data_IF_905326733024
#
_entry.id   IF_905326733024
#
_cell.length_a   1.000
_cell.length_b   1.000
_cell.length_c   1.000
_cell.angle_alpha   90.00
_cell.angle_beta   90.00
_cell.angle_gamma   90.00
#
_symmetry.space_group_name_H-M   'P 1'
#
loop_
_entity.id
_entity.type
_entity.pdbx_description
1 polymer ?
#
# COMPACT_ATOMS: atom_id res chain seq x y z
N UNK A 1 -23.34 29.57 34.95
CA UNK A 1 -23.64 28.19 35.78
C UNK A 1 -22.76 27.38 36.34
N UNK A 2 -23.10 26.56 37.14
CA UNK A 2 -21.77 25.24 37.45
C UNK A 2 -21.27 24.97 35.98
N UNK A 3 -20.03 24.09 36.21
CA UNK A 3 -19.54 23.28 35.08
C UNK A 3 -20.70 21.90 34.94
N UNK A 4 -20.81 22.08 33.45
CA UNK A 4 -21.31 20.37 33.32
C UNK A 4 -20.87 19.50 32.71
N UNK A 5 -20.30 17.92 33.12
CA UNK A 5 -19.57 17.23 32.35
C UNK A 5 -20.86 16.41 31.23
N UNK A 6 -20.55 16.36 29.73
CA UNK A 6 -21.04 15.93 28.85
C UNK A 6 -20.67 14.41 28.44
N UNK A 7 -20.79 13.51 27.46
CA UNK A 7 -20.85 12.40 27.37
C UNK A 7 -21.19 12.21 25.76
N UNK A 8 -21.34 11.09 25.06
CA UNK A 8 -21.93 10.85 23.96
C UNK A 8 -22.43 9.74 24.14
N UNK A 9 -23.86 9.72 24.35
CA UNK A 9 -24.49 8.52 24.63
C UNK A 9 -25.56 7.99 22.88
N UNK A 10 -25.81 6.09 23.31
CA UNK A 10 -27.07 6.20 22.18
C UNK A 10 -28.30 5.77 22.85
N UNK A 11 -28.99 6.80 22.64
CA UNK A 11 -30.50 6.55 22.67
C UNK A 11 -31.41 6.08 22.27
N UNK A 12 -32.05 5.39 22.38
CA UNK A 12 -32.96 4.35 21.99
C UNK A 12 -34.53 5.07 21.85
N UNK A 13 -34.77 4.94 20.59
CA UNK A 13 -36.29 5.58 20.24
C UNK A 13 -37.06 4.11 19.34
N UNK A 14 -37.71 3.67 19.97
CA UNK A 14 -38.51 2.89 19.47
C UNK A 14 -37.79 1.45 18.94
N UNK A 15 -37.93 1.13 17.51
CA UNK A 15 -36.77 0.19 17.13
C UNK A 15 -35.75 0.81 16.49
N UNK A 16 -35.23 2.31 16.82
CA UNK A 16 -33.93 2.52 16.57
C UNK A 16 -33.18 3.52 17.24
N UNK A 17 -31.64 3.47 17.55
CA UNK A 17 -30.88 4.01 17.88
C UNK A 17 -30.44 5.51 17.55
N UNK A 18 -30.06 6.75 18.36
CA UNK A 18 -29.10 7.28 17.61
C UNK A 18 -28.24 8.01 18.63
N UNK A 19 -26.91 8.56 18.11
CA UNK A 19 -26.19 8.84 19.05
C UNK A 19 -26.67 10.65 19.36
N UNK A 20 -26.28 10.80 20.56
CA UNK A 20 -26.85 12.11 20.83
C UNK A 20 -25.84 12.54 22.21
N UNK A 21 -26.23 13.93 22.62
CA UNK A 21 -25.40 14.52 23.87
C UNK A 21 -26.19 14.12 25.37
N UNK A 22 -25.63 13.18 26.26
CA UNK A 22 -26.13 13.04 27.67
C UNK A 22 -25.46 14.67 28.54
N UNK A 23 -25.98 15.40 29.30
CA UNK A 23 -25.70 15.92 30.25
C UNK A 23 -25.90 15.69 31.71
N UNK A 24 -25.00 16.07 32.56
CA UNK A 24 -24.64 15.51 33.87
C UNK A 24 -25.50 16.54 34.58
N UNK A 25 -26.29 16.12 35.79
CA UNK A 25 -27.44 17.01 36.36
C UNK A 25 -26.26 18.05 37.22
N UNK A 26 -27.06 18.82 37.40
CA UNK A 26 -25.85 20.39 37.58
C UNK A 26 -26.16 19.50 39.49
N UNK A 27 -24.80 19.75 40.53
CA UNK A 27 -24.61 19.50 41.60
C UNK A 27 -25.29 20.02 42.68
N UNK A 28 -26.37 20.74 42.31
CA UNK A 28 -27.11 21.23 43.00
C UNK A 28 -28.28 20.70 43.26
N UNK A 29 -29.14 20.51 44.24
CA UNK A 29 -30.32 20.07 44.45
C UNK A 29 -31.70 20.48 43.89
N UNK A 30 -31.80 20.27 42.78
CA UNK A 30 -33.21 21.32 42.30
C UNK A 30 -33.40 19.72 41.90
N UNK A 31 -35.02 19.55 42.46
CA UNK A 31 -36.03 18.75 42.10
C UNK A 31 -36.45 18.72 40.64
N UNK A 32 -36.03 19.66 39.73
CA UNK A 32 -36.43 20.03 38.23
C UNK A 32 -34.82 20.19 37.79
N UNK A 33 -33.73 19.48 37.92
CA UNK A 33 -32.74 19.61 36.54
C UNK A 33 -33.44 18.65 34.97
N UNK A 34 -33.65 19.85 34.34
CA UNK A 34 -33.45 19.56 32.91
C UNK A 34 -32.41 19.15 32.18
N UNK A 35 -32.55 18.16 31.84
CA UNK A 35 -31.17 17.28 31.07
C UNK A 35 -30.79 17.68 29.95
N UNK A 36 -31.59 18.81 29.32
CA UNK A 36 -31.65 19.40 28.28
C UNK A 36 -31.02 21.10 28.10
N UNK A 37 -29.87 21.07 27.05
CA UNK A 37 -28.86 22.09 27.06
C UNK A 37 -29.46 22.56 25.91
N UNK A 38 -30.07 24.29 25.41
CA UNK A 38 -30.85 24.71 24.68
C UNK A 38 -29.22 24.57 23.80
N UNK A 39 -28.25 25.14 24.03
CA UNK A 39 -27.18 25.51 23.02
C UNK A 39 -25.65 25.06 23.26
N UNK A 40 -25.06 24.64 22.19
CA UNK A 40 -23.63 24.35 23.17
C UNK A 40 -23.06 25.55 22.11
N UNK A 41 -21.79 26.05 22.77
CA UNK A 41 -20.92 27.15 22.04
C UNK A 41 -19.62 26.26 21.74
N UNK A 42 -19.18 25.84 20.92
CA UNK A 42 -17.64 25.13 20.40
C UNK A 42 -16.53 26.40 20.79
N UNK A 43 -16.76 26.36 21.46
CA UNK A 43 -15.33 27.25 22.11
C UNK A 43 -14.45 26.88 22.85
N UNK A 44 -13.15 27.25 22.85
CA UNK A 44 -12.08 26.06 23.86
C UNK A 44 -12.06 27.70 25.01
N UNK A 45 -12.73 27.15 26.16
CA UNK A 45 -13.30 26.32 26.85
C UNK A 45 -14.75 26.57 26.20
N UNK A 46 -15.12 25.40 25.88
CA UNK A 46 -16.48 24.51 25.40
C UNK A 46 -17.25 25.43 26.57
N UNK A 47 -18.80 25.93 25.78
CA UNK A 47 -19.48 26.71 26.56
C UNK A 47 -20.87 26.29 26.78
N UNK A 48 -21.70 25.67 27.38
CA UNK A 48 -23.42 25.27 27.22
C UNK A 48 -24.26 26.66 27.24
N UNK A 49 -25.72 26.67 26.77
CA UNK A 49 -26.41 27.91 27.35
C UNK A 49 -27.34 27.15 27.45
N UNK A 50 -28.23 27.24 29.10
CA UNK A 50 -29.57 27.08 29.11
C UNK A 50 -30.50 28.19 30.21
N UNK A 51 -31.30 28.15 29.36
CA UNK A 51 -32.58 29.00 30.35
C UNK A 51 -32.29 30.26 30.27
N UNK A 52 -31.33 30.96 29.83
CA UNK A 52 -30.44 32.42 29.48
C UNK A 52 -29.61 32.00 30.89
N UNK A 53 -28.88 31.01 31.35
CA UNK A 53 -27.67 31.04 31.32
C UNK A 53 -26.45 30.38 30.69
N UNK A 54 -25.08 30.71 31.39
CA UNK A 54 -23.87 29.76 30.63
C UNK A 54 -23.19 29.41 31.73
N UNK A 55 -22.48 28.34 31.12
CA UNK A 55 -21.67 27.04 32.37
C UNK A 55 -20.51 26.59 31.21
N UNK A 56 -19.44 26.26 31.81
CA UNK A 56 -18.90 25.25 31.64
C UNK A 56 -19.08 23.92 30.83
N UNK A 57 -18.76 23.61 29.56
CA UNK A 57 -18.81 22.23 29.43
C UNK A 57 -17.61 21.49 29.24
N UNK A 58 -17.93 20.67 30.49
CA UNK A 58 -16.23 19.73 30.53
C UNK A 58 -16.75 18.16 29.34
N UNK A 59 -15.75 17.66 29.02
CA UNK A 59 -15.72 17.00 27.79
C UNK A 59 -15.31 15.88 29.01
N UNK A 60 -15.12 14.31 28.81
CA UNK A 60 -14.16 13.39 29.37
C UNK A 60 -13.06 13.50 28.53
N UNK A 61 -12.24 13.87 29.50
CA UNK A 61 -10.27 13.50 29.24
C UNK A 61 -9.66 12.34 27.83
N UNK A 62 -10.92 11.61 27.78
CA UNK A 62 -10.55 10.95 26.68
C UNK A 62 -10.85 11.10 25.09
N UNK A 63 -11.57 12.39 24.62
CA UNK A 63 -12.14 13.36 23.96
C UNK A 63 -11.10 14.61 23.76
N UNK A 64 -10.26 14.78 24.55
CA UNK A 64 -9.40 16.00 24.50
C UNK A 64 -9.21 16.33 23.25
N UNK A 65 -8.97 15.21 22.66
CA UNK A 65 -8.18 15.36 21.34
C UNK A 65 -9.10 15.81 19.53
N UNK A 66 -10.12 16.24 20.31
CA UNK A 66 -11.20 16.59 18.93
C UNK A 66 -12.02 17.30 20.04
N UNK A 67 -12.49 18.39 18.75
CA UNK A 67 -13.00 19.84 19.14
C UNK A 67 -14.58 19.15 19.23
N UNK A 68 -15.22 20.39 20.33
CA UNK A 68 -16.68 19.72 20.45
C UNK A 68 -17.12 20.11 19.21
N UNK A 69 -16.50 20.87 17.87
CA UNK A 69 -17.67 21.24 16.78
C UNK A 69 -16.68 19.42 16.26
N UNK A 70 -16.18 19.12 15.85
CA UNK A 70 -16.09 17.54 15.42
C UNK A 70 -17.07 16.46 15.83
N UNK A 71 -17.25 16.56 17.19
CA UNK A 71 -18.07 15.68 18.32
C UNK A 71 -19.61 16.03 17.60
N UNK A 72 -20.15 17.42 17.37
CA UNK A 72 -21.24 18.21 17.05
C UNK A 72 -21.31 17.63 15.52
N UNK A 73 -20.31 17.86 14.73
CA UNK A 73 -20.95 16.68 13.58
C UNK A 73 -20.86 15.52 13.39
N UNK A 74 -19.90 14.92 14.18
CA UNK A 74 -20.44 13.56 14.01
C UNK A 74 -21.71 13.01 14.45
N UNK A 75 -21.90 13.86 15.34
CA UNK A 75 -23.21 13.70 16.21
C UNK A 75 -24.26 14.07 14.60
N UNK A 76 -24.48 15.37 14.24
CA UNK A 76 -25.10 15.51 13.28
C UNK A 76 -24.98 14.66 11.83
N UNK A 77 -23.96 13.72 11.35
CA UNK A 77 -23.66 12.70 10.49
C UNK A 77 -24.11 11.69 10.96
N UNK A 78 -23.99 11.37 11.88
CA UNK A 78 -24.27 10.01 12.61
C UNK A 78 -25.54 8.94 12.16
N UNK A 79 -25.89 7.81 11.42
CA UNK A 79 -26.80 7.55 10.86
C UNK A 79 -28.03 7.32 11.88
N UNK A 80 -29.20 6.87 11.79
CA UNK A 80 -30.10 6.26 12.73
C UNK A 80 -29.99 4.73 12.06
N UNK A 81 -29.57 3.91 13.41
CA UNK A 81 -29.08 2.91 13.34
C UNK A 81 -30.51 2.16 13.91
N UNK A 82 -30.91 0.74 13.58
CA UNK A 82 -31.62 0.18 13.71
C UNK A 82 -31.41 -0.59 14.85
N UNK A 83 -31.90 -0.74 16.14
CA UNK A 83 -31.95 -1.37 17.33
C UNK A 83 -31.14 -3.25 17.39
N UNK A 84 -31.46 -3.59 16.15
CA UNK A 84 -31.46 -4.52 16.00
C UNK A 84 -29.66 -5.41 15.78
N UNK A 85 -29.71 -3.95 14.98
CA UNK A 85 -27.84 -4.08 14.45
C UNK A 85 -26.62 -2.89 15.34
N UNK A 86 -27.14 -2.64 16.63
CA UNK A 86 -26.89 -2.42 18.13
C UNK A 86 -25.14 -3.19 18.02
N UNK A 87 -25.40 -4.36 17.83
CA UNK A 87 -23.69 -5.20 17.97
C UNK A 87 -22.53 -5.36 17.23
N UNK A 88 -23.43 -4.60 15.59
CA UNK A 88 -22.59 -5.10 14.61
C UNK A 88 -22.11 -3.30 14.68
N UNK A 89 -22.43 -2.89 15.08
CA UNK A 89 -21.86 -0.74 15.51
C UNK A 89 -20.70 -1.07 16.56
N UNK A 90 -21.33 -1.54 17.74
CA UNK A 90 -20.47 -2.07 18.43
C UNK A 90 -18.88 -2.82 18.10
N UNK A 91 -19.00 -3.81 17.18
CA UNK A 91 -17.65 -4.08 16.71
C UNK A 91 -17.24 -3.73 15.42
N UNK A 92 -18.08 -2.76 14.87
CA UNK A 92 -17.41 -1.70 13.79
C UNK A 92 -16.67 -0.54 14.74
N UNK A 93 -17.02 0.06 15.61
CA UNK A 93 -16.03 0.56 16.47
C UNK A 93 -14.84 0.43 17.38
N UNK A 94 -15.13 -0.83 17.67
CA UNK A 94 -13.83 -1.70 18.32
C UNK A 94 -12.50 -1.80 17.25
N UNK A 95 -13.00 -2.48 16.04
CA UNK A 95 -12.35 -2.46 14.80
C UNK A 95 -11.40 -1.67 14.02
N UNK A 96 -12.31 -0.28 14.44
CA UNK A 96 -11.82 0.94 13.95
C UNK A 96 -11.01 1.50 15.26
N UNK A 97 -11.14 1.19 16.38
CA UNK A 97 -10.43 1.87 17.78
C UNK A 97 -11.22 3.05 17.55
N UNK A 98 -12.95 3.69 17.61
CA UNK A 98 -13.73 4.55 17.94
C UNK A 98 -13.49 4.12 19.36
N UNK A 99 -13.89 3.24 20.28
CA UNK A 99 -14.33 3.42 21.33
C UNK A 99 -14.20 4.61 22.39
N UNK A 100 -12.70 4.98 22.23
CA UNK A 100 -12.78 6.38 23.28
C UNK A 100 -13.20 7.56 22.77
N UNK A 101 -14.06 7.44 21.14
CA UNK A 101 -14.71 8.89 20.84
C UNK A 101 -15.98 8.64 20.96
N UNK A 102 -16.47 7.38 20.49
CA UNK A 102 -17.97 7.42 20.06
C UNK A 102 -18.62 5.64 20.93
N UNK A 103 -19.30 5.68 22.46
CA UNK A 103 -19.46 4.87 23.12
C UNK A 103 -20.16 3.58 22.31
N UNK A 104 -19.67 2.06 22.80
CA UNK A 104 -20.02 1.27 22.02
C UNK A 104 -22.03 0.54 22.48
N UNK A 105 -22.87 0.93 21.35
CA UNK A 105 -24.02 0.84 21.76
C UNK A 105 -24.80 -0.40 22.29
N UNK A 106 -23.75 -1.23 22.60
CA UNK A 106 -24.10 -2.89 23.53
C UNK A 106 -23.31 -3.41 23.34
N UNK A 107 -22.58 -3.75 24.50
CA UNK A 107 -21.68 -4.97 25.46
C UNK A 107 -21.39 -6.19 24.32
N UNK A 108 -19.80 -6.43 23.95
CA UNK A 108 -19.54 -7.06 23.52
C UNK A 108 -18.76 -8.07 24.36
N UNK A 109 -18.37 -9.67 24.52
CA UNK A 109 -18.06 -9.94 25.63
C UNK A 109 -17.06 -10.44 24.74
N UNK A 110 -15.73 -10.05 25.78
CA UNK A 110 -14.49 -9.70 24.84
C UNK A 110 -13.60 -10.79 25.86
N UNK A 111 -12.51 -11.83 24.60
CA UNK A 111 -11.59 -12.59 25.50
C UNK A 111 -10.01 -11.91 25.10
N UNK A 112 -9.21 -11.47 25.64
CA UNK A 112 -7.89 -10.80 25.39
C UNK A 112 -7.02 -12.09 25.28
N UNK A 113 -6.65 -11.83 23.81
CA UNK A 113 -5.08 -13.40 23.57
C UNK A 113 -4.07 -12.59 23.90
N UNK A 114 -3.07 -13.23 24.51
CA UNK A 114 -1.64 -12.46 24.75
C UNK A 114 -0.74 -13.98 23.97
N UNK A 115 0.59 -13.10 23.77
CA UNK A 115 1.55 -14.13 23.10
C UNK A 115 1.39 -14.61 21.70
N UNK A 116 0.28 -14.19 20.91
CA UNK A 116 0.62 -14.23 19.21
C UNK A 116 1.37 -14.05 19.04
N UNK A 117 2.56 -14.45 18.18
CA UNK A 117 3.83 -13.95 17.90
C UNK A 117 3.44 -13.96 16.00
N UNK A 118 3.29 -12.34 15.41
CA UNK A 118 2.98 -11.92 14.55
C UNK A 118 3.86 -12.23 13.23
N UNK A 119 3.03 -12.89 12.18
CA UNK A 119 3.98 -13.75 11.13
C UNK A 119 4.22 -12.50 9.89
N UNK A 120 5.60 -11.67 9.69
CA UNK A 120 5.42 -10.56 8.31
C UNK A 120 4.98 -10.95 7.34
N UNK A 121 4.31 -10.00 6.77
CA UNK A 121 3.67 -10.28 5.28
C UNK A 121 4.31 -8.81 4.76
N UNK A 122 5.33 -9.29 3.77
CA UNK A 122 5.70 -7.96 2.95
C UNK A 122 5.03 -8.30 1.69
N UNK A 123 4.02 -7.65 1.28
CA UNK A 123 3.81 -6.89 -0.07
C UNK A 123 4.41 -6.40 -0.79
N UNK A 124 4.87 -6.83 -2.49
CA UNK A 124 5.48 -5.93 -3.39
C UNK A 124 4.85 -5.89 -4.14
N UNK A 125 4.55 -4.43 -4.48
CA UNK A 125 4.07 -3.90 -5.89
C UNK A 125 4.48 -2.19 -6.77
N UNK A 126 3.83 -2.84 -8.11
CA UNK A 126 4.26 -1.46 -8.65
C UNK A 126 3.13 -1.06 -9.24
N UNK A 127 2.90 0.71 -9.32
CA UNK A 127 1.60 1.04 -9.82
C UNK A 127 2.01 1.80 -11.33
N UNK A 128 1.20 2.26 -12.23
CA UNK A 128 1.53 3.52 -13.30
C UNK A 128 1.21 4.43 -12.76
N UNK A 129 1.83 6.10 -12.78
CA UNK A 129 1.46 7.08 -12.54
C UNK A 129 1.33 8.04 -13.54
N UNK A 130 0.19 8.79 -13.78
CA UNK A 130 0.79 9.70 -14.49
C UNK A 130 0.79 11.22 -14.11
N UNK A 131 2.04 11.97 -14.39
CA UNK A 131 2.39 13.25 -14.10
C UNK A 131 0.70 14.38 -15.29
N UNK A 132 0.37 15.28 -14.51
CA UNK A 132 -0.93 16.06 -15.87
C UNK A 132 0.04 16.41 -16.75
N UNK A 133 1.40 16.55 -17.36
CA UNK A 133 1.73 16.60 -18.33
C UNK A 133 2.62 15.75 -19.29
N UNK A 134 2.92 14.67 -18.64
CA UNK A 134 3.07 12.96 -19.21
C UNK A 134 2.15 12.12 -20.10
N UNK A 135 2.22 11.92 -20.92
CA UNK A 135 1.81 10.72 -21.92
C UNK A 135 1.84 9.39 -21.62
N UNK A 136 3.31 9.32 -21.05
CA UNK A 136 3.48 8.23 -20.52
C UNK A 136 3.57 7.88 -18.95
N UNK A 137 3.37 7.17 -18.08
CA UNK A 137 3.26 7.12 -16.95
C UNK A 137 4.52 6.51 -16.61
N UNK A 138 4.77 7.77 -15.45
CA UNK A 138 5.78 6.49 -14.56
C UNK A 138 5.47 5.41 -13.55
N UNK A 139 6.41 4.58 -13.42
CA UNK A 139 6.01 2.98 -12.80
C UNK A 139 6.51 4.06 -11.37
N UNK A 140 6.00 3.41 -10.12
CA UNK A 140 5.93 3.33 -8.58
C UNK A 140 6.22 2.23 -8.02
N UNK A 141 7.43 1.95 -7.45
CA UNK A 141 7.37 0.81 -6.99
C UNK A 141 7.17 0.72 -5.47
N UNK A 142 6.20 -0.09 -4.84
CA UNK A 142 6.06 0.16 -3.32
C UNK A 142 5.97 -1.60 -2.73
N UNK A 143 6.92 -0.74 -1.02
CA UNK A 143 6.12 -2.46 -0.62
C UNK A 143 5.09 -1.86 0.88
N UNK A 144 4.54 -2.87 1.58
CA UNK A 144 4.23 -2.69 2.60
C UNK A 144 4.15 -3.99 3.72
N UNK A 145 4.54 -3.46 4.89
CA UNK A 145 5.25 -4.68 5.59
C UNK A 145 3.49 -4.30 6.02
N UNK A 146 3.25 -5.74 6.58
CA UNK A 146 2.16 -5.99 8.06
C UNK A 146 2.70 -7.41 8.55
N UNK A 147 1.47 -7.54 9.09
CA UNK A 147 1.31 -8.21 10.83
C UNK A 147 0.47 -9.13 10.90
N UNK A 148 0.83 -10.09 10.49
CA UNK A 148 -0.39 -11.01 10.47
C UNK A 148 -0.08 -11.99 11.76
N UNK A 149 -1.42 -11.86 12.52
CA UNK A 149 -1.55 -12.52 14.24
C UNK A 149 -2.63 -13.34 13.62
N UNK A 150 -2.28 -14.34 13.28
CA UNK A 150 -3.59 -15.56 13.69
C UNK A 150 -4.36 -15.18 12.07
N UNK A 151 -4.11 -14.52 11.02
CA UNK A 151 -5.06 -14.30 10.56
C UNK A 151 -6.35 -12.74 10.20
N UNK A 152 -5.17 -12.02 11.55
CA UNK A 152 -5.87 -11.13 11.39
C UNK A 152 -4.41 -9.44 11.33
N UNK A 153 -4.72 -9.06 10.17
CA UNK A 153 -3.66 -8.08 9.80
C UNK A 153 -3.53 -6.96 10.62
N UNK A 154 -2.58 -6.08 10.99
CA UNK A 154 -2.05 -5.25 11.43
C UNK A 154 -1.02 -4.43 10.58
N UNK A 155 -1.07 -3.13 10.06
CA UNK A 155 -0.65 -2.70 9.04
C UNK A 155 0.90 -2.02 10.05
N UNK A 156 2.37 -1.73 9.70
CA UNK A 156 3.02 -1.11 10.25
C UNK A 156 2.27 0.15 10.28
N UNK A 157 3.02 0.70 11.82
CA UNK A 157 2.63 2.19 12.26
C UNK A 157 1.58 2.12 12.49
N UNK A 158 0.46 1.47 12.05
CA UNK A 158 -0.70 1.61 12.79
C UNK A 158 -0.51 0.99 14.49
N UNK A 159 -1.86 2.12 15.09
CA UNK A 159 -2.51 1.78 16.60
C UNK A 159 -3.43 1.63 16.54
N UNK A 160 -4.12 0.56 15.61
CA UNK A 160 -5.39 0.57 15.53
C UNK A 160 -5.32 -1.11 16.19
N UNK A 161 -6.47 -1.09 16.99
CA UNK A 161 -6.55 -2.46 17.31
C UNK A 161 -6.71 -3.85 16.47
N UNK A 162 -5.91 -5.35 16.80
CA UNK A 162 -5.63 -6.02 16.39
C UNK A 162 -6.99 -6.82 16.84
N UNK A 163 -8.69 -7.08 16.00
CA UNK A 163 -9.64 -7.42 16.75
C UNK A 163 -10.16 -8.82 16.18
N UNK A 164 -10.43 -9.94 16.11
CA UNK A 164 -11.23 -11.17 16.00
C UNK A 164 -12.51 -11.40 15.87
N UNK A 165 -13.57 -11.47 14.73
CA UNK A 165 -15.11 -11.69 15.33
C UNK A 165 -14.95 -13.19 15.94
N UNK A 166 -15.03 -13.74 17.20
CA UNK A 166 -15.50 -15.01 17.14
C UNK A 166 -17.20 -15.49 16.56
N UNK A 167 -17.89 -14.95 17.03
CA UNK A 167 -19.39 -14.84 16.98
C UNK A 167 -20.31 -13.38 16.85
N UNK A 168 -21.57 -13.83 16.96
CA UNK A 168 -22.04 -12.32 17.29
C UNK A 168 -22.32 -11.23 18.64
N UNK A 169 -21.47 -11.91 19.16
CA UNK A 169 -21.59 -11.60 20.68
C UNK A 169 -20.30 -11.12 21.21
N UNK A 170 -19.62 -11.90 20.97
CA UNK A 170 -18.11 -12.62 21.14
C UNK A 170 -16.78 -11.80 20.31
N UNK A 171 -15.56 -10.94 20.71
CA UNK A 171 -14.65 -10.78 19.92
C UNK A 171 -13.55 -11.27 20.94
N UNK A 172 -12.63 -11.47 19.89
CA UNK A 172 -11.20 -11.51 20.62
C UNK A 172 -10.31 -10.41 20.27
N UNK A 173 -9.83 -9.63 21.25
CA UNK A 173 -8.69 -8.54 21.21
C UNK A 173 -7.20 -8.96 21.42
N UNK A 174 -6.38 -9.29 20.55
CA UNK A 174 -5.16 -9.47 19.97
C UNK A 174 -4.37 -8.39 20.54
N UNK A 175 -3.57 -8.67 21.63
CA UNK A 175 -2.07 -8.09 22.23
C UNK A 175 -1.19 -7.66 21.31
N UNK A 176 -1.12 -6.48 20.34
CA UNK A 176 0.20 -6.77 19.59
C UNK A 176 1.58 -7.30 20.38
N UNK A 177 2.86 -7.41 19.42
CA UNK A 177 3.79 -7.57 20.18
C UNK A 177 4.30 -6.48 19.40
N UNK A 178 4.77 -5.32 19.92
CA UNK A 178 5.52 -4.30 18.99
C UNK A 178 7.03 -4.02 19.52
N UNK A 179 7.40 -4.89 20.25
CA UNK A 179 8.96 -5.30 20.08
C UNK A 179 9.26 -6.24 19.30
N UNK A 180 8.06 -7.29 18.83
CA UNK A 180 8.71 -8.07 17.44
C UNK A 180 8.26 -7.59 16.21
N UNK A 181 7.17 -6.69 15.77
CA UNK A 181 6.91 -5.84 14.89
C UNK A 181 8.18 -5.00 14.67
N UNK A 182 8.81 -4.63 15.68
CA UNK A 182 9.74 -3.19 15.36
C UNK A 182 10.81 -3.99 14.91
N UNK A 183 11.25 -5.22 15.69
CA UNK A 183 12.55 -6.09 15.17
C UNK A 183 12.74 -6.71 13.62
N UNK A 184 11.12 -6.65 13.27
CA UNK A 184 11.01 -7.52 11.92
C UNK A 184 11.12 -5.72 11.00
N UNK A 185 10.53 -5.08 11.30
CA UNK A 185 10.57 -3.49 10.58
C UNK A 185 11.75 -3.06 10.65
N UNK A 186 12.94 -3.37 11.51
CA UNK A 186 14.30 -2.42 11.81
C UNK A 186 14.80 -3.53 10.39
N UNK A 187 14.55 -5.14 10.63
CA UNK A 187 15.51 -5.95 9.67
C UNK A 187 14.95 -5.74 7.87
N UNK A 188 13.70 -5.09 8.22
CA UNK A 188 13.26 -5.01 6.57
C UNK A 188 14.23 -3.89 6.66
N UNK A 189 13.86 -2.27 7.31
CA UNK A 189 14.67 -1.31 6.48
C UNK A 189 16.43 -1.48 5.96
N UNK A 190 16.88 -2.45 7.03
CA UNK A 190 18.54 -3.15 7.01
C UNK A 190 18.73 -3.11 5.49
N UNK A 191 17.46 -3.78 4.59
CA UNK A 191 17.87 -3.69 2.94
C UNK A 191 17.74 -2.46 2.10
N UNK A 192 17.79 -1.49 2.61
CA UNK A 192 17.29 0.01 2.20
C UNK A 192 16.02 0.73 2.07
N UNK A 193 14.79 -0.36 2.30
CA UNK A 193 13.83 0.22 2.18
C UNK A 193 13.84 1.72 2.89
N UNK A 194 12.66 2.99 2.71
CA UNK A 194 12.35 3.18 4.04
C UNK A 194 10.98 3.70 3.61
N UNK A 195 10.58 4.11 4.90
CA UNK A 195 9.11 4.67 4.88
C UNK A 195 8.59 5.95 3.77
N UNK A 196 8.17 6.38 3.21
CA UNK A 196 7.50 7.46 2.36
C UNK A 196 6.46 8.23 3.03
N UNK A 197 7.27 9.13 3.50
CA UNK A 197 7.01 10.50 4.33
C UNK A 197 5.94 11.60 3.51
N UNK A 198 7.12 11.72 2.48
CA UNK A 198 6.43 13.06 1.60
C UNK A 198 5.12 12.67 1.24
N UNK A 199 3.69 13.87 1.97
CA UNK A 199 2.99 13.89 1.61
C UNK A 199 2.75 14.24 0.04
N UNK A 200 3.56 14.96 -1.05
CA UNK A 200 3.48 15.06 -2.27
C UNK A 200 3.26 13.54 -3.44
N UNK A 201 4.69 12.95 -2.37
CA UNK A 201 4.61 11.76 -3.24
C UNK A 201 3.10 10.76 -3.43
N UNK A 202 2.69 10.17 -4.77
CA UNK A 202 1.34 9.83 -5.36
C UNK A 202 1.50 8.39 -3.81
N UNK A 203 2.38 7.55 -3.93
CA UNK A 203 2.71 6.75 -2.88
C UNK A 203 2.10 6.82 -1.26
N UNK A 204 2.60 8.00 -1.27
CA UNK A 204 1.79 8.56 0.31
C UNK A 204 0.01 7.98 0.37
N UNK A 205 -0.36 7.95 -0.63
CA UNK A 205 -2.36 7.63 -0.95
C UNK A 205 -2.30 6.02 -0.39
N UNK A 206 -1.26 5.36 -0.29
CA UNK A 206 -0.71 3.83 -0.03
C UNK A 206 -0.20 3.91 1.48
N UNK A 207 -1.39 3.17 2.76
CA UNK A 207 -0.94 3.19 3.94
C UNK A 207 0.54 2.39 4.11
N UNK A 208 0.94 3.06 4.95
CA UNK A 208 2.74 2.43 5.08
C UNK A 208 3.18 1.64 4.10
N UNK A 209 3.36 2.43 3.09
CA UNK A 209 4.33 2.53 1.87
C UNK A 209 5.76 2.35 2.15
N UNK A 210 6.27 2.10 1.97
CA UNK A 210 7.93 1.68 1.66
C UNK A 210 8.49 1.86 0.09
N UNK A 211 9.44 2.48 0.44
CA UNK A 211 10.09 2.33 -0.69
C UNK A 211 11.81 2.25 -0.98
N UNK A 212 12.34 2.29 -2.02
CA UNK A 212 13.49 2.41 -1.94
C UNK A 212 14.02 3.41 -3.29
N UNK A 213 15.70 3.82 -2.86
CA UNK A 213 16.15 4.90 -3.80
C UNK A 213 16.46 4.71 -5.12
N UNK A 214 16.68 3.16 -5.52
CA UNK A 214 16.16 2.88 -7.13
C UNK A 214 15.54 1.96 -7.66
N UNK A 215 15.51 1.90 -9.10
CA UNK A 215 15.42 0.45 -9.27
C UNK A 215 16.42 -0.46 -9.45
N UNK A 216 17.59 -0.09 -9.09
CA UNK A 216 18.80 -1.35 -9.10
C UNK A 216 18.30 -2.02 -7.33
N UNK A 217 18.21 -0.92 -6.81
CA UNK A 217 18.24 -1.67 -5.25
C UNK A 217 17.13 -2.59 -5.30
N UNK A 218 15.77 -2.42 -5.82
CA UNK A 218 14.50 -3.26 -5.97
C UNK A 218 14.44 -4.46 -6.65
N UNK A 219 15.97 -4.78 -7.83
CA UNK A 219 16.75 -5.39 -8.27
C UNK A 219 17.08 -6.11 -7.54
N UNK A 220 17.89 -5.77 -6.99
CA UNK A 220 18.77 -6.22 -6.30
C UNK A 220 18.40 -7.18 -5.00
N UNK A 221 17.78 -6.45 -4.22
CA UNK A 221 16.53 -6.50 -3.37
C UNK A 221 16.01 -8.35 -3.44
N UNK A 222 15.35 -7.69 -4.66
CA UNK A 222 14.41 -8.95 -5.18
C UNK A 222 15.19 -10.26 -5.47
N UNK A 223 16.45 -10.37 -6.14
CA UNK A 223 17.28 -11.34 -6.58
C UNK A 223 18.09 -11.94 -5.28
N UNK A 224 18.57 -10.96 -4.15
CA UNK A 224 19.75 -11.70 -3.84
C UNK A 224 18.94 -11.80 -1.89
N UNK A 225 17.85 -10.75 -1.25
CA UNK A 225 17.26 -11.26 -0.35
C UNK A 225 16.09 -11.80 0.43
N UNK A 226 15.18 -11.56 -1.00
CA UNK A 226 14.17 -12.00 -1.23
C UNK A 226 13.74 -13.17 -0.58
N UNK A 227 14.66 -14.44 -0.98
CA UNK A 227 14.75 -15.79 -0.78
C UNK A 227 15.09 -15.39 0.52
N UNK A 228 15.91 -15.00 1.34
CA UNK A 228 15.98 -15.10 2.56
C UNK A 228 15.34 -14.91 3.47
N UNK A 229 14.77 -13.97 3.40
CA UNK A 229 13.16 -13.57 3.52
C UNK A 229 12.26 -14.72 4.10
N UNK A 230 11.80 -15.32 2.72
CA UNK A 230 10.91 -16.55 2.91
C UNK A 230 11.67 -17.25 3.77
N UNK A 231 13.30 -18.08 3.66
CA UNK A 231 13.88 -18.91 4.82
C UNK A 231 13.49 -18.34 6.45
N UNK A 232 13.14 -17.33 6.90
CA UNK A 232 13.12 -16.59 8.11
C UNK A 232 11.73 -16.77 7.82
N UNK A 233 10.93 -16.91 7.34
CA UNK A 233 9.76 -17.64 7.51
C UNK A 233 8.42 -16.19 7.21
N UNK A 234 9.25 -15.14 6.35
CA UNK A 234 8.23 -14.29 5.97
C UNK A 234 7.01 -15.04 5.00
N UNK A 235 6.09 -14.35 4.95
CA UNK A 235 4.86 -14.42 3.78
C UNK A 235 5.39 -13.18 2.87
N UNK A 236 5.66 -13.88 1.36
CA UNK A 236 5.72 -12.54 0.21
C UNK A 236 4.86 -12.86 -0.56
N UNK A 237 3.77 -11.54 -0.98
CA UNK A 237 2.87 -11.18 -1.29
C UNK A 237 3.17 -10.44 -3.01
N UNK A 238 3.06 -10.53 -4.09
CA UNK A 238 3.40 -10.15 -4.96
C UNK A 238 2.75 -9.48 -6.42
N UNK A 239 2.65 -8.21 -6.13
CA UNK A 239 0.96 -7.59 -6.96
C UNK A 239 1.29 -8.41 -8.80
N UNK A 240 0.36 -8.25 -9.91
CA UNK A 240 0.28 -8.78 -11.04
C UNK A 240 1.62 -7.89 -11.69
N UNK A 241 1.48 -6.63 -11.19
CA UNK A 241 2.23 -5.88 -11.92
C UNK A 241 3.95 -5.22 -11.21
N UNK A 242 3.92 -5.91 -10.29
CA UNK A 242 5.44 -6.10 -10.03
C UNK A 242 6.34 -6.40 -10.76
N UNK A 243 7.37 -4.98 -11.08
CA UNK A 243 8.17 -5.04 -12.33
C UNK A 243 9.15 -6.12 -12.10
N UNK A 244 9.82 -6.11 -10.83
CA UNK A 244 11.01 -7.22 -10.15
C UNK A 244 10.35 -8.61 -10.21
N UNK A 245 9.33 -9.04 -10.49
CA UNK A 245 8.36 -10.66 -10.69
C UNK A 245 9.83 -11.36 -11.52
N UNK A 246 10.72 -11.46 -11.00
CA UNK A 246 11.67 -11.98 -12.52
C UNK A 246 11.41 -13.68 -12.29
N UNK A 247 10.94 -13.98 -13.93
CA UNK A 247 11.20 -15.11 -14.43
C UNK A 247 12.56 -15.82 -14.50
N UNK A 248 13.14 -16.90 -14.42
CA UNK A 248 14.65 -17.60 -14.59
C UNK A 248 14.62 -17.88 -15.85
N UNK A 249 15.29 -17.56 -16.78
CA UNK A 249 15.97 -18.23 -18.01
C UNK A 249 16.92 -19.29 -18.06
N UNK A 250 15.93 -20.27 -18.36
CA UNK A 250 16.28 -22.00 -18.39
C UNK A 250 17.67 -22.25 -19.07
N UNK A 251 16.92 -21.20 -20.16
CA UNK A 251 17.96 -21.77 -21.82
C UNK A 251 18.11 -20.54 -22.33
N UNK A 252 19.11 -20.36 -23.07
CA UNK A 252 19.63 -19.62 -24.16
C UNK A 252 19.04 -20.63 -25.28
N UNK A 253 18.64 -19.98 -26.56
CA UNK A 253 19.24 -20.79 -27.70
C UNK A 253 19.45 -20.39 -28.82
N UNK A 254 19.74 -20.63 -30.07
CA UNK A 254 19.99 -20.26 -30.99
C UNK A 254 19.39 -21.57 -32.47
N UNK A 255 19.12 -21.10 -33.26
CA UNK A 255 18.13 -21.69 -34.43
C UNK A 255 18.73 -20.96 -35.82
N UNK A 256 18.85 -21.94 -36.76
CA UNK A 256 19.00 -21.66 -38.40
C UNK A 256 18.14 -21.97 -38.66
N UNK A 257 16.90 -21.62 -39.60
CA UNK A 257 15.84 -21.74 -40.22
C UNK A 257 15.96 -21.40 -41.64
N UNK A 258 16.10 -22.81 -42.53
CA UNK A 258 16.25 -22.41 -43.69
C UNK A 258 14.61 -22.36 -44.50
N UNK A 259 14.80 -20.70 -45.07
CA UNK A 259 13.15 -20.35 -45.59
C UNK A 259 12.82 -20.79 -47.25
N UNK A 260 12.22 -21.90 -47.01
CA UNK A 260 11.81 -23.12 -48.16
C UNK A 260 10.95 -22.15 -49.10
N UNK A 261 10.33 -20.85 -48.96
CA UNK A 261 9.37 -20.54 -49.57
C UNK A 261 9.55 -19.47 -50.88
N UNK A 262 10.69 -19.04 -51.19
CA UNK A 262 11.22 -18.29 -52.43
C UNK A 262 12.84 -18.90 -53.27
N UNK A 263 11.81 -19.02 -54.52
CA UNK A 263 12.57 -19.60 -55.47
C UNK A 263 13.50 -18.67 -55.66
N UNK A 264 15.00 -18.44 -55.48
CA UNK A 264 16.16 -17.87 -56.31
C UNK A 264 17.86 -17.24 -54.72
N UNK A 265 17.38 -17.41 -54.20
CA UNK A 265 18.24 -17.00 -52.96
C UNK A 265 18.41 -18.18 -51.60
N UNK A 266 19.45 -18.27 -51.46
CA UNK A 266 19.68 -19.19 -50.17
C UNK A 266 19.80 -18.65 -48.93
N UNK A 267 18.87 -18.04 -48.34
CA UNK A 267 18.35 -17.29 -46.86
C UNK A 267 18.15 -17.78 -45.71
N UNK A 268 19.23 -18.10 -44.79
CA UNK A 268 19.13 -18.19 -43.63
C UNK A 268 18.60 -17.01 -42.48
N UNK A 269 17.77 -17.76 -41.85
CA UNK A 269 17.06 -16.87 -40.80
C UNK A 269 17.93 -17.21 -39.56
N UNK A 270 18.97 -16.73 -38.67
CA UNK A 270 18.94 -17.22 -37.29
C UNK A 270 18.38 -16.20 -36.37
N UNK A 271 17.20 -17.25 -35.63
CA UNK A 271 16.73 -17.28 -34.57
C UNK A 271 17.57 -17.23 -33.18
N UNK A 272 17.59 -16.38 -32.64
CA UNK A 272 18.38 -15.85 -31.00
C UNK A 272 17.07 -16.16 -30.27
N UNK A 273 16.97 -16.85 -28.94
CA UNK A 273 16.16 -16.41 -27.93
C UNK A 273 16.40 -17.09 -26.75
N UNK A 274 15.32 -16.97 -25.69
CA UNK A 274 15.64 -17.29 -24.04
C UNK A 274 14.22 -18.68 -24.15
N UNK A 275 14.20 -19.40 -23.42
CA UNK A 275 13.44 -20.46 -23.00
C UNK A 275 13.27 -20.10 -21.42
N UNK A 276 11.85 -19.59 -21.36
CA UNK A 276 11.56 -19.58 -19.79
C UNK A 276 9.93 -19.79 -19.53
N UNK A 277 9.96 -20.91 -18.61
CA UNK A 277 8.76 -21.82 -18.27
C UNK A 277 8.07 -22.89 -19.52
N UNK A 278 9.51 -23.41 -19.91
CA UNK A 278 9.46 -24.40 -21.30
C UNK A 278 8.91 -23.47 -22.24
N UNK A 279 8.50 -22.15 -21.86
CA UNK A 279 8.37 -21.55 -23.84
C UNK A 279 9.12 -20.67 -23.83
N UNK A 280 9.35 -20.57 -25.48
CA UNK A 280 10.24 -20.16 -26.58
C UNK A 280 9.87 -18.91 -26.59
N UNK A 281 10.98 -17.80 -26.11
CA UNK A 281 11.16 -16.29 -26.61
C UNK A 281 12.01 -15.74 -27.17
N UNK A 282 11.99 -15.39 -28.79
CA UNK A 282 12.61 -14.63 -29.67
C UNK A 282 13.34 -13.43 -28.88
N UNK A 283 14.49 -13.36 -29.27
CA UNK A 283 15.30 -12.18 -28.34
C UNK A 283 15.23 -10.84 -29.35
N UNK A 284 15.25 -10.68 -30.58
CA UNK A 284 14.89 -9.59 -31.22
C UNK A 284 13.28 -8.75 -31.23
N UNK A 285 12.28 -9.26 -31.03
CA UNK A 285 11.10 -8.87 -30.72
C UNK A 285 11.08 -8.29 -29.24
N UNK A 286 11.90 -8.62 -27.79
CA UNK A 286 11.75 -8.51 -26.94
C UNK A 286 12.99 -7.30 -27.14
N UNK A 287 13.70 -7.09 -27.71
CA UNK A 287 15.06 -5.74 -27.70
C UNK A 287 14.75 -4.86 -28.27
N UNK A 288 13.88 -5.07 -29.60
CA UNK A 288 13.55 -3.77 -30.65
C UNK A 288 12.76 -2.51 -29.75
N UNK A 289 11.64 -2.97 -28.96
CA UNK A 289 10.81 -1.91 -28.35
C UNK A 289 12.08 -0.79 -27.59
N UNK A 290 12.90 -1.66 -26.47
CA UNK A 290 13.53 -1.05 -25.72
C UNK A 290 14.62 -0.31 -26.47
N UNK A 291 15.56 -0.92 -28.01
CA UNK A 291 15.85 -0.23 -28.47
C UNK A 291 15.56 1.33 -29.01
N UNK A 292 14.33 1.04 -29.50
CA UNK A 292 13.56 2.28 -29.93
C UNK A 292 13.53 3.64 -29.06
N UNK A 293 12.88 3.14 -27.76
CA UNK A 293 12.65 3.75 -26.31
C UNK A 293 14.15 4.53 -25.74
N UNK A 294 15.28 4.09 -26.09
CA UNK A 294 16.78 4.95 -25.48
C UNK A 294 17.13 3.92 -25.98
N UNK A 295 17.78 4.63 -27.10
CA UNK A 295 18.51 4.49 -28.15
C UNK A 295 20.11 4.89 -27.89
N UNK A 296 20.12 5.89 -26.78
CA UNK A 296 21.63 6.72 -26.03
C UNK A 296 22.12 5.09 -25.52
N UNK A 297 20.98 4.68 -24.29
CA UNK A 297 21.65 3.81 -23.76
C UNK A 297 21.94 2.26 -24.54
N UNK A 298 21.75 2.04 -26.11
CA UNK A 298 22.31 1.06 -26.44
C UNK A 298 23.38 1.56 -27.41
N UNK A 299 23.97 2.63 -27.72
CA UNK A 299 25.04 2.78 -28.56
C UNK A 299 26.31 1.98 -28.15
N UNK A 300 27.46 2.19 -28.89
CA UNK A 300 28.44 1.19 -29.02
C UNK A 300 29.13 1.68 -27.50
N UNK A 301 29.35 3.05 -27.18
CA UNK A 301 30.00 3.47 -25.85
C UNK A 301 29.49 3.46 -24.69
N UNK A 302 28.42 3.31 -24.67
CA UNK A 302 27.25 3.06 -23.56
C UNK A 302 27.17 1.57 -23.25
N UNK A 303 27.25 0.71 -24.32
CA UNK A 303 27.45 -0.90 -24.26
C UNK A 303 28.75 -1.45 -23.33
N UNK A 304 29.91 -0.61 -24.00
CA UNK A 304 30.61 -0.92 -23.16
C UNK A 304 31.28 -0.85 -21.54
N UNK A 305 30.71 0.69 -21.01
CA UNK A 305 30.66 0.87 -19.77
C UNK A 305 29.81 0.02 -18.76
N UNK A 306 28.70 -1.02 -19.68
CA UNK A 306 28.22 -1.70 -18.59
C UNK A 306 29.28 -2.94 -17.85
N UNK A 307 28.89 -3.15 -16.66
CA UNK A 307 29.58 -4.53 -16.04
C UNK A 307 28.70 -5.41 -16.65
N UNK A 308 29.52 -6.61 -16.50
CA UNK A 308 29.55 -8.12 -17.17
C UNK A 308 28.40 -8.52 -16.38
N UNK A 309 28.27 -8.31 -15.24
CA UNK A 309 27.52 -8.60 -14.04
C UNK A 309 26.07 -7.81 -14.28
N UNK A 310 25.96 -6.80 -14.85
CA UNK A 310 24.44 -6.31 -14.63
C UNK A 310 23.49 -6.80 -15.82
N UNK A 311 22.49 -6.73 -15.09
CA UNK A 311 21.43 -7.32 -15.89
C UNK A 311 20.18 -6.44 -16.56
N UNK A 312 20.17 -6.79 -17.95
CA UNK A 312 18.82 -5.92 -18.93
C UNK A 312 17.42 -6.65 -18.48
N UNK A 313 16.90 -5.60 -17.91
CA UNK A 313 15.78 -6.32 -17.85
C UNK A 313 14.72 -6.08 -18.27
N UNK A 314 14.03 -6.97 -19.24
CA UNK A 314 12.95 -7.70 -20.32
C UNK A 314 11.75 -8.01 -20.00
N UNK A 315 10.61 -7.89 -20.06
CA UNK A 315 9.41 -7.59 -20.61
C UNK A 315 8.98 -8.86 -20.97
N UNK A 316 8.23 -9.88 -20.96
CA UNK A 316 7.74 -11.06 -21.86
C UNK A 316 6.55 -10.27 -22.64
N UNK A 317 5.83 -10.99 -23.31
CA UNK A 317 4.20 -11.06 -23.97
C UNK A 317 3.62 -11.41 -22.94
N UNK A 318 3.78 -12.17 -21.89
CA UNK A 318 2.47 -12.48 -20.52
C UNK A 318 2.89 -12.09 -19.41
N UNK A 319 3.60 -10.17 -19.61
CA UNK A 319 3.63 -8.99 -18.50
C UNK A 319 4.62 -9.62 -17.77
N UNK A 320 5.42 -11.06 -17.64
CA UNK A 320 6.64 -11.45 -16.69
C UNK A 320 7.87 -10.38 -17.28
N UNK A 321 8.76 -10.75 -16.59
CA UNK A 321 10.12 -9.96 -16.61
C UNK A 321 11.07 -11.47 -16.36
N UNK A 322 12.13 -10.78 -17.42
CA UNK A 322 13.53 -11.74 -17.12
C UNK A 322 14.48 -11.10 -17.29
N UNK A 323 15.74 -10.99 -16.35
CA UNK A 323 16.79 -10.29 -16.29
C UNK A 323 17.71 -10.97 -16.97
N UNK A 324 18.19 -10.08 -18.13
CA UNK A 324 19.07 -11.05 -18.79
C UNK A 324 20.53 -10.17 -18.94
N UNK A 325 22.00 -11.27 -18.40
CA UNK A 325 22.96 -10.90 -18.25
C UNK A 325 23.49 -10.34 -19.37
N UNK A 326 24.05 -8.89 -19.13
CA UNK A 326 24.91 -8.14 -20.14
C UNK A 326 25.76 -8.45 -21.03
N UNK A 327 26.31 -9.80 -19.96
CA UNK A 327 27.40 -10.20 -20.96
C UNK A 327 27.19 -11.50 -21.90
N UNK A 328 25.57 -11.65 -21.73
CA UNK A 328 25.09 -12.79 -23.05
C UNK A 328 24.66 -11.70 -24.27
N UNK A 329 23.93 -10.55 -23.77
CA UNK A 329 22.68 -9.66 -24.46
C UNK A 329 23.92 -8.35 -25.69
N UNK A 330 25.07 -8.44 -24.48
CA UNK A 330 26.07 -6.73 -25.03
C UNK A 330 26.54 -7.39 -26.39
N UNK A 331 26.95 -8.82 -26.96
CA UNK A 331 27.16 -9.13 -28.02
C UNK A 331 26.04 -8.86 -29.17
N UNK A 332 24.97 -9.65 -29.00
CA UNK A 332 23.59 -9.16 -29.66
C UNK A 332 23.27 -7.84 -30.25
N UNK A 333 23.35 -7.16 -28.78
CA UNK A 333 23.22 -5.74 -28.87
C UNK A 333 23.76 -4.74 -29.75
N UNK A 334 24.74 -5.13 -29.83
CA UNK A 334 26.22 -4.29 -31.18
C UNK A 334 25.69 -4.89 -32.30
N UNK A 335 25.34 -5.78 -32.88
CA UNK A 335 25.10 -6.11 -34.35
C UNK A 335 24.03 -5.65 -34.47
N UNK A 336 22.57 -5.48 -33.53
CA UNK A 336 21.17 -5.18 -33.53
C UNK A 336 21.33 -3.63 -33.61
N UNK A 337 22.39 -3.05 -32.70
CA UNK A 337 22.43 -1.87 -32.94
C UNK A 337 23.05 -0.97 -34.28
N UNK A 338 23.96 -2.19 -35.05
CA UNK A 338 24.55 -1.77 -35.98
C UNK A 338 23.83 -1.26 -37.00
N UNK A 339 22.40 -2.39 -37.34
CA UNK A 339 22.03 -2.73 -38.24
C UNK A 339 20.95 -1.75 -38.22
N UNK A 340 20.35 -1.57 -37.04
CA UNK A 340 19.34 -0.56 -36.65
C UNK A 340 19.99 0.82 -37.36
N UNK A 341 20.58 1.28 -36.99
CA UNK A 341 21.66 3.05 -37.51
C UNK A 341 21.77 2.64 -38.87
N UNK A 342 22.68 1.98 -39.68
CA UNK A 342 22.29 1.63 -41.05
C UNK A 342 20.79 1.66 -41.95
N UNK A 343 19.75 1.28 -41.24
CA UNK A 343 18.67 1.41 -41.85
C UNK A 343 18.28 2.93 -41.50
N UNK A 344 18.39 3.71 -40.57
CA UNK A 344 18.07 4.98 -40.43
C UNK A 344 18.69 5.83 -41.84
N UNK A 345 17.60 6.64 -42.56
CA UNK A 345 18.31 7.47 -44.16
C UNK A 345 18.99 8.59 -43.31
N UNK A 346 20.24 8.65 -43.51
CA UNK A 346 20.52 9.47 -43.17
C UNK A 346 20.39 10.96 -44.06
N UNK A 347 19.52 11.23 -42.47
CA UNK A 347 18.88 12.74 -43.34
C UNK A 347 19.77 13.97 -43.53
N UNK A 348 19.95 13.78 -44.97
CA UNK A 348 21.29 14.80 -45.86
C UNK A 348 21.05 16.34 -44.77
N UNK A 349 22.12 16.70 -44.38
CA UNK A 349 22.53 18.10 -43.64
C UNK A 349 22.17 18.70 -45.20
N UNK A 350 21.17 20.22 -44.85
CA UNK A 350 21.57 21.13 -45.68
C UNK A 350 22.66 21.85 -45.55
N UNK A 351 23.35 21.61 -46.64
CA UNK A 351 24.74 22.90 -46.90
C UNK A 351 24.39 24.02 -47.00
N UNK A 352 24.08 25.11 -46.04
CA UNK A 352 24.58 26.03 -46.44
C UNK A 352 25.56 26.95 -45.45
#
# INVERSE_FOLDING_TARGET
APPRAARLVWKETGTTIRLRWEFAAPAAKSRHASTTIDYILPTEPAWYMENLTCGELVLPDDTATFSISDIQDLINQAPVIAARDKKNVSRFLLEKGLEHIVPVPAPLKETVLNDIIPTPVLYLGSKPHFYQDTETPVWLDYAQLKFDYDGQIALLGSDLPVIRTVDSDTIERIVRDTHAERALSERLLSYGFHIVEDRASPLHAIPAALEMDSPSDWLHFTREHLADLENEGWKIEKSADYRYNLQTVQKWYASINENDDTLDEDWFSLEMGIVVNKKHFPLFPLLQPLIRKYPESFEYKSLENREDEDSLLVTLPDRSRVALPWKNVRPILKILGELYYLEQPKTALPLH
#
